data_IF_743816000388
#
_entry.id   IF_743816000388
#
_cell.length_a   1.000
_cell.length_b   1.000
_cell.length_c   1.000
_cell.angle_alpha   90.00
_cell.angle_beta   90.00
_cell.angle_gamma   90.00
#
_symmetry.space_group_name_H-M   'P 1'
#
loop_
_entity.id
_entity.type
_entity.pdbx_description
1 polymer ?
#
# COMPACT_ATOMS: atom_id res chain seq x y z
N UNK A 1 -1.24 1.21 -75.43
CA UNK A 1 -0.39 1.84 -74.19
C UNK A 1 -1.27 2.03 -72.67
N UNK A 2 -2.46 1.99 -72.53
CA UNK A 2 -2.48 2.12 -70.88
C UNK A 2 -3.18 0.12 -70.67
N UNK A 3 -2.99 -0.52 -71.69
CA UNK A 3 -3.43 -1.98 -71.46
C UNK A 3 -2.12 -2.61 -70.51
N UNK A 4 -1.32 -1.95 -70.97
CA UNK A 4 0.48 -2.22 -70.77
C UNK A 4 1.01 -2.21 -69.46
N UNK A 5 0.03 -0.79 -69.03
CA UNK A 5 0.53 0.00 -68.13
C UNK A 5 -0.85 -0.74 -66.46
N UNK A 6 -1.45 -1.12 -66.73
CA UNK A 6 -2.79 -1.59 -65.83
C UNK A 6 -2.13 -2.79 -65.30
N UNK A 7 -1.53 -3.60 -66.63
CA UNK A 7 -1.16 -5.08 -66.17
C UNK A 7 0.33 -5.03 -65.21
N UNK A 8 1.00 -4.12 -65.54
CA UNK A 8 2.16 -3.56 -64.52
C UNK A 8 2.28 -3.44 -63.62
N UNK A 9 0.65 -2.39 -63.43
CA UNK A 9 0.53 -1.81 -61.57
C UNK A 9 -0.27 -3.19 -61.52
N UNK A 10 -0.96 -3.96 -61.86
CA UNK A 10 -0.99 -4.79 -61.47
C UNK A 10 -0.03 -6.39 -60.96
N UNK A 11 0.78 -6.72 -61.35
CA UNK A 11 1.82 -7.54 -61.05
C UNK A 11 2.57 -6.74 -60.14
N UNK A 12 3.13 -5.14 -59.74
CA UNK A 12 3.70 -4.28 -58.67
C UNK A 12 2.29 -4.47 -57.63
N UNK A 13 1.25 -5.01 -57.59
CA UNK A 13 0.30 -4.75 -56.45
C UNK A 13 0.20 -6.73 -55.79
N UNK A 14 0.42 -7.05 -57.03
CA UNK A 14 0.74 -8.93 -56.58
C UNK A 14 1.57 -9.20 -56.06
N UNK A 15 2.90 -8.34 -56.41
CA UNK A 15 4.22 -8.62 -55.67
C UNK A 15 4.44 -8.08 -54.36
N UNK A 16 3.81 -6.62 -53.76
CA UNK A 16 3.00 -5.96 -52.95
C UNK A 16 2.57 -7.35 -51.59
N UNK A 17 1.65 -7.53 -52.19
CA UNK A 17 0.88 -8.55 -51.17
C UNK A 17 1.59 -9.68 -50.90
N UNK A 18 2.53 -10.50 -52.13
CA UNK A 18 3.74 -11.49 -51.66
C UNK A 18 4.71 -11.18 -50.80
N UNK A 19 4.85 -9.98 -50.00
CA UNK A 19 5.86 -9.72 -49.64
C UNK A 19 5.32 -9.12 -48.38
N UNK A 20 4.31 -8.51 -48.23
CA UNK A 20 3.43 -8.26 -47.18
C UNK A 20 3.19 -9.84 -46.06
N UNK A 21 4.00 -9.86 -45.78
CA UNK A 21 4.32 -11.24 -44.30
C UNK A 21 2.52 -10.53 -43.23
N UNK A 22 1.81 -11.46 -44.00
CA UNK A 22 0.80 -11.92 -42.81
C UNK A 22 1.17 -12.44 -42.00
N UNK A 23 1.50 -11.57 -40.60
CA UNK A 23 1.57 -12.18 -39.46
C UNK A 23 0.24 -13.02 -38.91
N UNK A 24 0.56 -14.26 -38.91
CA UNK A 24 -0.34 -15.04 -38.11
C UNK A 24 -0.77 -14.95 -36.77
N UNK A 25 -1.84 -14.42 -36.59
CA UNK A 25 -1.85 -14.09 -35.45
C UNK A 25 -2.80 -15.24 -34.77
N UNK A 26 -1.96 -15.57 -33.75
CA UNK A 26 -2.62 -17.26 -32.91
C UNK A 26 -3.47 -16.61 -32.12
N UNK A 27 -4.91 -16.83 -32.96
CA UNK A 27 -5.76 -15.99 -32.02
C UNK A 27 -6.02 -17.16 -30.63
N UNK A 28 -5.92 -18.52 -30.57
CA UNK A 28 -6.23 -19.31 -29.58
C UNK A 28 -5.04 -19.11 -28.35
N UNK A 29 -3.70 -18.89 -29.09
CA UNK A 29 -2.83 -18.00 -27.86
C UNK A 29 -3.12 -16.77 -27.18
N UNK A 30 -3.57 -15.83 -28.12
CA UNK A 30 -4.11 -14.84 -27.53
C UNK A 30 -5.09 -14.71 -26.45
N UNK A 31 -6.15 -15.89 -26.73
CA UNK A 31 -7.46 -16.05 -25.85
C UNK A 31 -6.49 -16.62 -24.61
N UNK A 32 -5.92 -17.53 -24.57
CA UNK A 32 -5.52 -18.21 -23.69
C UNK A 32 -4.83 -17.04 -22.87
N UNK A 33 -3.99 -16.55 -23.29
CA UNK A 33 -3.32 -15.39 -22.79
C UNK A 33 -4.10 -14.34 -21.86
N UNK A 34 -5.06 -13.62 -22.71
CA UNK A 34 -6.17 -13.09 -22.11
C UNK A 34 -7.02 -13.65 -20.62
N UNK A 35 -7.13 -14.72 -20.74
CA UNK A 35 -7.84 -15.80 -19.52
C UNK A 35 -7.23 -15.80 -18.55
N UNK A 36 -5.81 -16.31 -18.93
CA UNK A 36 -4.63 -16.29 -17.77
C UNK A 36 -4.43 -15.06 -17.07
N UNK A 37 -4.88 -13.55 -17.75
CA UNK A 37 -4.37 -12.61 -17.41
C UNK A 37 -5.89 -11.79 -16.32
N UNK A 38 -6.76 -12.26 -16.96
CA UNK A 38 -8.19 -11.98 -16.36
C UNK A 38 -7.96 -13.22 -15.08
N UNK A 39 -7.82 -13.94 -14.84
CA UNK A 39 -7.86 -15.16 -13.96
C UNK A 39 -6.84 -14.55 -12.29
N UNK A 40 -5.63 -13.65 -13.32
CA UNK A 40 -4.84 -12.78 -12.54
C UNK A 40 -5.10 -11.63 -11.70
N UNK A 41 -5.83 -11.16 -12.55
CA UNK A 41 -6.48 -9.84 -12.27
C UNK A 41 -7.51 -10.00 -11.05
N UNK A 42 -8.42 -11.39 -11.20
CA UNK A 42 -9.06 -11.49 -9.95
C UNK A 42 -8.20 -12.12 -8.71
N UNK A 43 -7.42 -12.67 -8.83
CA UNK A 43 -6.39 -13.17 -7.85
C UNK A 43 -5.90 -11.85 -6.99
N UNK A 44 -5.42 -11.07 -8.08
CA UNK A 44 -4.82 -9.41 -7.49
C UNK A 44 -6.14 -8.99 -6.80
N UNK A 45 -7.22 -8.77 -6.97
CA UNK A 45 -8.45 -8.14 -6.35
C UNK A 45 -8.44 -8.83 -5.23
N UNK A 46 -8.87 -9.95 -5.16
CA UNK A 46 -9.22 -10.79 -3.66
C UNK A 46 -7.76 -10.54 -2.46
N UNK A 47 -6.71 -10.26 -3.30
CA UNK A 47 -5.36 -10.42 -2.24
C UNK A 47 -6.09 -8.40 -1.59
N UNK A 48 -5.90 -7.51 -2.67
CA UNK A 48 -6.09 -6.63 -2.28
C UNK A 48 -6.65 -6.07 -1.54
N UNK A 49 -8.18 -6.34 -1.30
CA UNK A 49 -9.26 -6.80 -0.56
C UNK A 49 -8.85 -7.53 0.78
N UNK A 50 -8.07 -8.46 0.58
CA UNK A 50 -7.24 -9.43 2.32
C UNK A 50 -6.47 -8.17 2.83
N UNK A 51 -5.39 -8.04 1.83
CA UNK A 51 -4.41 -6.44 2.20
C UNK A 51 -5.01 -5.00 3.24
N UNK A 52 -6.08 -5.16 2.76
CA UNK A 52 -7.18 -3.45 3.17
C UNK A 52 -7.62 -3.95 4.59
N UNK A 53 -8.53 -5.46 3.98
CA UNK A 53 -8.76 -5.91 5.66
C UNK A 53 -7.92 -5.82 6.67
N UNK A 54 -6.36 -6.47 6.83
CA UNK A 54 -5.76 -6.45 7.48
C UNK A 54 -5.47 -5.28 8.17
N UNK A 55 -4.91 -4.40 7.10
CA UNK A 55 -4.57 -2.95 7.51
C UNK A 55 -5.79 -2.36 8.56
N UNK A 56 -6.52 -2.78 8.44
CA UNK A 56 -8.05 -2.30 8.92
C UNK A 56 -7.91 -2.76 10.83
N UNK A 57 -7.75 -3.70 10.66
CA UNK A 57 -7.49 -4.74 11.84
C UNK A 57 -6.37 -4.24 12.53
N UNK A 58 -5.11 -3.84 11.69
CA UNK A 58 -4.39 -3.57 12.50
C UNK A 58 -4.46 -2.20 13.03
N UNK A 59 -4.91 -1.33 12.23
CA UNK A 59 -5.61 0.00 12.83
C UNK A 59 -6.58 0.03 14.04
N UNK A 60 -7.29 -0.80 13.44
CA UNK A 60 -8.54 -0.97 15.11
C UNK A 60 -7.38 -1.43 16.06
N UNK A 61 -6.73 -2.54 16.00
CA UNK A 61 -5.76 -2.86 17.04
C UNK A 61 -5.52 -1.30 17.82
N UNK A 62 -4.33 -1.05 16.90
CA UNK A 62 -3.60 0.21 17.66
C UNK A 62 -4.67 1.33 18.51
N UNK A 63 -6.04 1.27 17.97
CA UNK A 63 -7.21 2.65 18.08
C UNK A 63 -7.24 1.73 19.74
N UNK A 64 -7.54 0.27 19.96
CA UNK A 64 -8.01 -0.21 21.10
C UNK A 64 -7.50 -0.38 21.96
N UNK A 65 -5.66 -0.22 21.91
CA UNK A 65 -5.06 0.11 22.78
C UNK A 65 -5.37 1.36 23.33
N UNK A 66 -4.70 2.37 22.12
CA UNK A 66 -4.51 3.58 22.42
C UNK A 66 -6.17 4.29 23.27
N UNK A 67 -6.96 3.83 23.36
CA UNK A 67 -7.90 3.99 23.81
C UNK A 67 -8.10 3.66 25.69
N UNK A 68 -7.69 2.02 25.77
CA UNK A 68 -7.46 1.60 27.14
C UNK A 68 -6.36 2.64 27.86
N UNK A 69 -5.19 2.96 27.00
CA UNK A 69 -4.31 3.78 27.96
C UNK A 69 -5.05 5.50 28.24
N UNK A 70 -5.96 5.92 27.35
CA UNK A 70 -6.58 7.04 27.56
C UNK A 70 -7.41 6.78 28.84
N UNK A 71 -7.84 5.83 28.81
CA UNK A 71 -9.13 5.40 30.36
C UNK A 71 -8.36 5.38 31.41
N UNK A 72 -6.89 4.72 31.57
CA UNK A 72 -6.10 4.73 32.35
C UNK A 72 -5.44 5.58 32.62
N UNK A 73 -4.91 6.63 31.90
CA UNK A 73 -3.46 7.91 31.98
C UNK A 73 -4.52 9.16 32.21
N UNK A 74 -6.04 9.28 31.66
CA UNK A 74 -6.18 9.98 31.45
C UNK A 74 -5.80 11.02 30.55
N UNK A 75 -5.57 12.62 30.73
CA UNK A 75 -5.01 13.23 29.68
C UNK A 75 -3.63 13.25 29.95
N UNK A 76 -3.08 12.37 30.31
CA UNK A 76 -1.58 11.51 30.29
C UNK A 76 -1.29 10.98 29.01
N UNK A 77 -2.25 10.76 28.02
CA UNK A 77 -1.67 9.68 27.22
C UNK A 77 -2.31 10.54 26.02
N UNK A 78 -2.21 10.92 24.89
CA UNK A 78 -1.96 11.53 24.02
C UNK A 78 -2.92 10.81 23.06
N UNK A 79 -4.51 10.60 23.20
CA UNK A 79 -5.03 9.27 22.11
C UNK A 79 -5.27 10.08 20.66
N UNK A 80 -6.17 11.61 20.73
CA UNK A 80 -6.07 12.38 19.91
C UNK A 80 -4.97 12.41 19.00
N UNK A 81 -3.69 12.79 19.17
CA UNK A 81 -2.30 12.12 18.75
C UNK A 81 -2.87 11.17 17.71
N UNK A 82 -2.79 9.56 18.29
CA UNK A 82 -3.07 8.69 17.78
C UNK A 82 -3.78 8.22 16.71
N UNK A 83 -5.14 8.86 17.06
CA UNK A 83 -6.15 9.07 15.68
C UNK A 83 -5.84 9.80 14.68
N UNK A 84 -5.22 10.77 14.96
CA UNK A 84 -4.73 11.97 13.77
C UNK A 84 -3.73 11.33 12.80
N UNK A 85 -2.68 10.43 13.43
CA UNK A 85 -2.14 9.79 12.45
C UNK A 85 -2.64 8.96 12.09
N UNK A 86 -3.59 7.66 12.92
CA UNK A 86 -4.40 6.48 11.61
C UNK A 86 -4.89 7.00 11.10
N UNK A 87 -5.37 8.64 10.88
CA UNK A 87 -6.46 9.03 10.04
C UNK A 87 -5.46 9.56 9.01
N UNK A 88 -3.72 9.99 8.85
CA UNK A 88 -3.22 10.53 8.15
C UNK A 88 -3.19 9.84 6.88
N UNK A 89 -3.13 10.25 5.65
CA UNK A 89 -2.78 9.61 4.39
C UNK A 89 -1.88 9.33 3.67
N UNK A 90 -0.78 9.84 4.81
CA UNK A 90 0.70 10.14 4.34
C UNK A 90 1.29 8.95 5.52
N UNK A 91 0.74 8.04 5.88
CA UNK A 91 1.19 7.38 7.02
C UNK A 91 1.49 5.94 6.02
N UNK A 92 2.63 5.28 6.28
CA UNK A 92 3.32 3.84 5.55
C UNK A 92 2.79 3.11 6.67
N UNK A 93 3.38 1.84 6.00
CA UNK A 93 3.22 0.81 6.67
C UNK A 93 3.88 0.43 7.93
N UNK A 94 5.12 0.86 7.67
CA UNK A 94 6.58 1.01 8.71
C UNK A 94 6.48 1.79 9.61
N UNK A 95 5.84 2.88 9.75
CA UNK A 95 5.19 3.73 10.44
C UNK A 95 3.78 3.29 11.46
N UNK A 96 2.85 2.62 10.62
CA UNK A 96 2.34 2.06 11.46
C UNK A 96 2.58 1.06 12.51
N UNK A 97 3.87 0.15 12.31
CA UNK A 97 4.37 -0.80 12.94
C UNK A 97 5.00 -0.61 13.92
N UNK A 98 5.69 1.30 13.99
CA UNK A 98 6.20 1.86 14.58
C UNK A 98 5.55 1.70 15.73
N UNK A 99 4.09 2.89 15.60
CA UNK A 99 2.86 3.26 16.04
C UNK A 99 2.92 2.43 17.36
N UNK A 100 2.31 0.93 16.39
CA UNK A 100 1.95 -0.20 17.31
C UNK A 100 2.72 -0.52 18.22
N UNK A 101 4.23 -0.67 17.87
CA UNK A 101 5.39 -0.97 18.92
C UNK A 101 5.31 -0.10 19.96
N UNK A 102 5.25 1.68 20.07
CA UNK A 102 5.28 1.91 20.77
C UNK A 102 3.81 1.94 22.08
N UNK A 103 2.64 2.05 20.98
CA UNK A 103 1.57 2.14 22.09
C UNK A 103 1.14 0.77 23.07
N UNK A 104 1.99 -0.24 21.92
CA UNK A 104 1.55 -1.34 23.13
C UNK A 104 2.44 -1.98 23.67
N UNK A 105 4.10 -1.39 23.90
CA UNK A 105 4.66 -1.13 25.39
C UNK A 105 4.12 -0.09 26.20
N UNK A 106 3.24 0.96 25.92
CA UNK A 106 2.70 1.90 26.56
C UNK A 106 1.58 0.57 27.15
N UNK A 107 0.96 0.09 26.44
CA UNK A 107 -0.10 -0.71 27.06
C UNK A 107 0.77 -1.70 27.87
N UNK A 108 1.25 -2.53 27.44
CA UNK A 108 2.04 -3.85 28.39
C UNK A 108 2.58 -2.81 29.90
N UNK A 109 2.95 -1.65 29.78
CA UNK A 109 2.98 -0.93 30.95
C UNK A 109 2.61 -0.36 31.91
N UNK A 110 1.58 -0.06 31.28
CA UNK A 110 -0.05 0.44 32.10
C UNK A 110 -0.54 -0.86 32.90
N UNK A 111 -0.35 -1.98 32.27
CA UNK A 111 -1.52 -3.07 32.28
C UNK A 111 -0.14 -4.29 32.25
N UNK A 112 0.53 -4.47 33.44
CA UNK A 112 1.16 -5.28 33.21
C UNK A 112 0.85 -6.77 33.64
N UNK A 113 1.03 -7.26 32.66
CA UNK A 113 0.74 -8.91 32.96
C UNK A 113 0.97 -10.29 34.32
N UNK A 114 2.08 -9.37 34.46
CA UNK A 114 2.70 -9.63 36.37
C UNK A 114 2.64 -8.59 37.17
N UNK A 115 2.91 -8.54 38.64
CA UNK A 115 2.92 -7.32 39.24
C UNK A 115 4.66 -6.79 38.82
N UNK A 116 4.89 -6.21 38.78
CA UNK A 116 6.28 -5.40 38.42
C UNK A 116 6.55 -4.38 39.89
N UNK A 117 7.58 -5.19 40.05
CA UNK A 117 8.08 -4.67 41.46
C UNK A 117 8.48 -2.71 40.70
N UNK A 118 7.82 -2.20 41.83
CA UNK A 118 7.69 -0.89 40.93
C UNK A 118 9.78 -0.19 41.04
N UNK A 119 10.07 0.24 39.17
CA UNK A 119 11.02 0.94 39.33
C UNK A 119 10.59 2.72 38.66
N UNK A 120 10.45 3.54 39.55
CA UNK A 120 9.87 4.89 39.25
C UNK A 120 11.10 5.12 38.46
N UNK A 121 9.57 6.38 37.71
CA UNK A 121 10.30 7.83 36.53
C UNK A 121 11.08 7.50 35.59
N UNK A 122 10.65 7.96 33.98
CA UNK A 122 10.70 8.64 33.41
C UNK A 122 9.52 10.15 32.48
N UNK A 123 9.65 10.78 32.68
CA UNK A 123 7.95 11.21 32.30
C UNK A 123 8.23 12.68 31.03
N UNK A 124 10.12 12.37 30.95
CA UNK A 124 10.11 13.49 29.84
C UNK A 124 10.42 12.93 28.67
N UNK A 125 10.07 11.79 27.86
CA UNK A 125 10.47 11.28 26.68
C UNK A 125 9.60 11.67 25.80
N UNK A 126 8.52 11.78 25.86
CA UNK A 126 6.80 11.99 24.85
C UNK A 126 7.72 13.11 23.92
N UNK A 127 7.38 14.50 24.71
CA UNK A 127 7.93 15.53 23.77
C UNK A 127 8.90 15.97 22.65
N UNK A 128 9.39 14.72 22.92
CA UNK A 128 11.14 15.41 22.22
C UNK A 128 11.00 14.06 20.84
N UNK A 129 10.58 12.94 20.82
CA UNK A 129 10.24 11.97 19.73
C UNK A 129 9.21 12.23 18.88
N UNK A 130 8.67 12.83 19.27
CA UNK A 130 7.23 13.43 18.16
C UNK A 130 7.51 14.70 17.45
N UNK A 131 8.48 15.32 17.80
CA UNK A 131 9.64 16.51 16.64
C UNK A 131 10.45 15.70 16.11
N UNK A 132 11.15 14.77 16.82
CA UNK A 132 12.16 13.78 15.29
C UNK A 132 11.36 13.39 14.57
N UNK A 133 9.98 13.09 14.38
CA UNK A 133 9.03 13.14 13.49
C UNK A 133 8.84 13.99 12.51
N UNK A 134 8.81 14.67 12.13
CA UNK A 134 8.43 16.28 11.45
C UNK A 134 9.52 16.92 11.35
N UNK A 135 10.60 16.60 11.76
CA UNK A 135 12.00 17.51 11.04
C UNK A 135 12.79 16.98 10.13
N UNK A 136 12.01 16.33 9.45
CA UNK A 136 12.63 15.45 7.88
C UNK A 136 12.14 16.17 6.61
N UNK A 137 11.61 17.53 6.70
CA UNK A 137 11.24 18.18 6.29
C UNK A 137 11.90 19.50 5.74
N UNK A 138 13.35 19.35 5.36
CA UNK A 138 14.13 20.39 5.57
C UNK A 138 14.26 20.62 4.03
N UNK A 139 13.57 21.78 3.12
CA UNK A 139 13.80 22.44 2.19
C UNK A 139 13.58 23.98 1.93
N UNK A 140 14.42 25.08 1.70
CA UNK A 140 15.08 25.92 1.73
C UNK A 140 14.11 26.83 0.94
N UNK A 141 13.96 27.94 1.63
CA UNK A 141 13.61 29.33 0.73
C UNK A 141 14.81 30.29 1.61
#
# INVERSE_FOLDING_TARGET
MKEIELARKLNDFAKLIGDESVEEIEFDSLRQSLEESASCLVQFEKTKTLCEKLLSDFKSEIKRMANFLSCARGENFPLSMVEKLLSSKNLDFDDLVLLRKKVKNEFDNAFPSKPVSRVAERKDIFESRIREFKVGDGYQS
#
